data_IF_594668797924
#
_entry.id   IF_594668797924
#
_cell.length_a   1.000
_cell.length_b   1.000
_cell.length_c   1.000
_cell.angle_alpha   90.00
_cell.angle_beta   90.00
_cell.angle_gamma   90.00
#
_symmetry.space_group_name_H-M   'P 1'
#
loop_
_entity.id
_entity.type
_entity.pdbx_description
1 polymer ?
#
# COMPACT_ATOMS: atom_id res chain seq x y z
N UNK A 1 26.64 -15.23 6.84
CA UNK A 1 25.54 -15.26 6.66
C UNK A 1 25.08 -14.26 5.50
N UNK A 2 24.49 -14.11 4.64
CA UNK A 2 24.06 -13.01 3.64
C UNK A 2 22.59 -12.70 4.27
N UNK A 3 22.27 -11.78 5.09
CA UNK A 3 20.70 -11.67 4.90
C UNK A 3 20.09 -11.20 3.93
N UNK A 4 19.17 -12.27 3.84
CA UNK A 4 17.98 -11.78 2.58
C UNK A 4 17.14 -10.72 2.66
N UNK A 5 17.90 -9.72 2.55
CA UNK A 5 17.00 -8.01 2.18
C UNK A 5 15.82 -8.42 1.37
N UNK A 6 15.03 -8.81 1.94
CA UNK A 6 13.18 -8.07 1.50
C UNK A 6 13.31 -6.77 0.92
N UNK A 7 12.73 -6.22 -0.56
CA UNK A 7 13.19 -5.26 -1.01
C UNK A 7 11.90 -5.13 -2.44
N UNK A 8 10.71 -6.07 -1.84
CA UNK A 8 9.53 -6.25 -2.41
C UNK A 8 8.78 -6.29 -1.72
N UNK A 9 7.28 -5.58 -2.29
CA UNK A 9 6.43 -6.23 -1.70
C UNK A 9 4.81 -6.45 -2.74
N UNK A 10 4.01 -7.19 -2.38
CA UNK A 10 2.83 -7.34 -3.29
C UNK A 10 1.73 -6.51 -2.85
N UNK A 11 1.19 -6.22 -4.24
CA UNK A 11 -0.30 -5.00 -3.60
C UNK A 11 -1.04 -4.98 -4.68
N UNK A 12 -1.97 -4.55 -5.34
CA UNK A 12 -2.86 -4.19 -6.63
C UNK A 12 -2.54 -3.23 -7.54
N UNK A 13 -3.31 -3.45 -8.94
CA UNK A 13 -2.77 -2.02 -9.70
C UNK A 13 -3.65 -1.48 -9.90
N UNK A 14 -4.74 -1.52 -9.65
CA UNK A 14 -5.92 -1.00 -9.95
C UNK A 14 -7.16 -1.37 -9.12
N UNK A 15 -8.24 -0.76 -8.61
CA UNK A 15 -9.34 -1.12 -8.22
C UNK A 15 -9.78 -2.44 -8.67
N UNK A 16 -10.29 -3.53 -8.05
CA UNK A 16 -11.05 -4.54 -8.67
C UNK A 16 -12.52 -3.99 -8.86
N UNK A 17 -12.87 -5.16 -9.71
CA UNK A 17 -14.43 -4.90 -9.86
C UNK A 17 -15.48 -5.21 -8.99
N UNK A 18 -16.19 -4.73 -8.84
CA UNK A 18 -17.63 -5.30 -8.09
C UNK A 18 -17.88 -6.02 -7.80
N UNK A 19 -17.99 -7.11 -6.35
CA UNK A 19 -18.43 -8.97 -6.35
C UNK A 19 -19.76 -8.63 -5.72
N UNK A 20 -20.40 -10.07 -5.28
CA UNK A 20 -21.46 -10.21 -5.32
C UNK A 20 -21.74 -10.88 -4.62
N UNK A 21 -21.50 -11.09 -3.31
CA UNK A 21 -21.84 -12.22 -2.30
C UNK A 21 -22.88 -12.43 -1.50
N UNK A 22 -24.03 -13.54 -1.32
CA UNK A 22 -25.16 -13.61 -1.08
C UNK A 22 -25.35 -14.88 -0.25
N UNK A 23 -25.79 -14.61 1.12
CA UNK A 23 -26.22 -15.32 2.10
C UNK A 23 -27.11 -14.57 3.03
N UNK A 24 -27.96 -16.13 3.16
CA UNK A 24 -29.71 -15.61 3.86
C UNK A 24 -30.00 -14.48 3.74
N UNK A 25 -29.92 -14.18 2.41
CA UNK A 25 -30.97 -13.21 1.92
C UNK A 25 -29.71 -11.34 2.18
N UNK A 26 -29.19 -11.53 2.67
CA UNK A 26 -28.22 -10.51 2.88
C UNK A 26 -27.03 -10.52 1.71
N UNK A 27 -27.06 -9.16 1.09
CA UNK A 27 -26.27 -9.22 -0.03
C UNK A 27 -24.79 -8.44 0.72
N UNK A 28 -23.55 -9.21 0.29
CA UNK A 28 -22.49 -8.37 0.59
C UNK A 28 -21.53 -8.15 -0.66
N UNK A 29 -21.78 -6.26 -0.70
CA UNK A 29 -20.29 -5.89 -2.45
C UNK A 29 -19.07 -5.84 -1.92
N UNK A 30 -18.43 -6.11 -2.31
CA UNK A 30 -16.83 -6.62 -1.58
C UNK A 30 -15.91 -5.97 -2.97
N UNK A 31 -14.63 -4.77 -2.68
CA UNK A 31 -14.31 -3.80 -3.27
C UNK A 31 -12.73 -4.08 -2.57
N UNK A 32 -11.72 -3.91 -3.73
CA UNK A 32 -10.21 -3.73 -2.93
C UNK A 32 -9.54 -2.39 -4.24
N UNK A 33 -9.03 -1.49 -3.47
CA UNK A 33 -8.71 -0.50 -4.09
C UNK A 33 -6.98 0.01 -3.60
N UNK A 34 -6.18 0.00 -4.41
CA UNK A 34 -5.27 0.23 -4.26
C UNK A 34 -5.28 1.70 -3.36
N UNK A 35 -4.56 1.67 -2.10
CA UNK A 35 -4.54 2.84 -1.38
C UNK A 35 -2.65 3.07 -0.98
N UNK A 36 -2.50 4.28 -0.38
CA UNK A 36 -0.88 4.82 0.39
C UNK A 36 -1.04 5.84 1.01
N UNK A 37 -2.41 6.34 1.51
CA UNK A 37 -2.82 7.09 2.79
C UNK A 37 -4.13 6.78 2.76
N UNK A 38 -4.29 7.36 4.24
CA UNK A 38 -5.41 7.26 5.15
C UNK A 38 -6.53 8.39 4.22
N UNK A 39 -6.04 9.31 3.88
CA UNK A 39 -7.20 10.51 3.05
C UNK A 39 -7.66 9.60 1.87
N UNK A 40 -6.29 9.05 0.98
CA UNK A 40 -7.24 8.47 -0.06
C UNK A 40 -8.43 7.29 0.54
N UNK A 41 -8.12 6.43 1.07
CA UNK A 41 -9.29 5.77 1.92
C UNK A 41 -10.20 6.22 2.80
N UNK A 42 -9.99 7.59 3.07
CA UNK A 42 -11.27 8.39 3.35
C UNK A 42 -12.59 8.64 2.40
N UNK A 43 -11.31 9.42 1.28
CA UNK A 43 -12.37 9.52 -0.08
C UNK A 43 -12.85 8.31 -0.67
N UNK A 44 -12.59 7.08 -1.11
CA UNK A 44 -13.23 5.97 -1.48
C UNK A 44 -14.85 5.63 -0.50
N UNK A 45 -14.26 5.46 1.36
CA UNK A 45 -15.33 5.23 1.75
C UNK A 45 -16.51 6.53 1.51
N UNK A 46 -16.51 7.52 1.17
CA UNK A 46 -16.95 8.37 1.20
C UNK A 46 -17.78 8.52 -0.03
N UNK A 47 -16.89 8.10 -1.05
CA UNK A 47 -17.74 7.55 -2.21
C UNK A 47 -18.38 6.63 -2.43
N UNK A 48 -18.45 5.10 -2.00
CA UNK A 48 -18.87 4.23 -1.65
C UNK A 48 -20.21 4.40 -0.34
N UNK A 49 -20.06 5.09 0.42
CA UNK A 49 -21.40 5.54 1.04
C UNK A 49 -22.17 6.44 0.37
N UNK A 50 -21.93 7.19 -0.53
CA UNK A 50 -23.26 7.84 -1.89
C UNK A 50 -23.74 7.08 -2.63
N UNK A 51 -22.69 6.31 -2.92
CA UNK A 51 -23.10 4.84 -4.00
C UNK A 51 -24.36 3.75 -3.17
N UNK A 52 -23.99 4.10 -2.12
CA UNK A 52 -24.67 2.55 -1.25
C UNK A 52 -25.26 3.19 -0.34
N UNK A 53 -26.09 4.65 -0.68
CA UNK A 53 -26.74 5.12 0.80
C UNK A 53 -27.59 4.40 1.15
N UNK A 54 -28.29 3.28 1.24
CA UNK A 54 -29.42 2.42 1.51
C UNK A 54 -28.55 1.38 2.38
N UNK A 55 -27.59 1.38 2.24
CA UNK A 55 -27.12 0.32 2.96
C UNK A 55 -26.71 0.82 4.56
N UNK A 56 -25.94 0.13 5.21
CA UNK A 56 -26.23 -0.38 6.91
C UNK A 56 -25.00 -0.46 7.28
N UNK A 57 -24.10 -0.60 6.77
CA UNK A 57 -22.64 -1.34 6.75
C UNK A 57 -21.69 -1.30 5.45
N UNK A 58 -20.73 -0.54 5.96
CA UNK A 58 -19.73 -0.46 5.67
C UNK A 58 -18.58 -0.53 6.03
N UNK A 59 -18.01 -2.21 6.05
CA UNK A 59 -17.01 -2.48 6.69
C UNK A 59 -15.67 -2.46 5.94
N UNK A 60 -14.82 -2.07 6.25
CA UNK A 60 -13.38 -2.54 5.55
C UNK A 60 -12.05 -2.44 7.11
N UNK A 61 -11.00 -2.77 5.91
CA UNK A 61 -9.52 -3.00 6.65
C UNK A 61 -8.73 -2.48 5.27
N UNK A 62 -7.87 -1.98 6.03
CA UNK A 62 -6.89 -1.36 5.13
C UNK A 62 -5.22 -1.84 5.59
N UNK A 63 -4.44 -1.61 5.09
CA UNK A 63 -2.91 -1.87 4.91
C UNK A 63 -1.61 -1.33 4.20
N UNK A 64 -0.86 -0.25 4.76
CA UNK A 64 -0.68 0.69 4.54
C UNK A 64 1.49 0.68 4.60
N UNK A 65 1.91 1.01 3.85
CA UNK A 65 3.38 0.82 4.17
C UNK A 65 4.22 -0.57 3.62
N UNK A 66 5.25 -0.21 3.55
CA UNK A 66 6.28 -1.79 3.16
C UNK A 66 7.45 -2.21 4.18
N UNK A 67 7.71 -1.11 5.19
CA UNK A 67 8.55 -1.23 6.04
C UNK A 67 8.03 -0.50 7.34
N UNK A 68 7.39 0.15 7.34
CA UNK A 68 7.09 0.59 8.74
C UNK A 68 4.61 0.31 8.14
N UNK A 69 4.43 -1.02 8.71
CA UNK A 69 2.96 -1.26 8.60
C UNK A 69 2.24 -0.50 9.18
N UNK A 70 1.02 0.12 8.72
CA UNK A 70 -0.50 0.59 9.36
C UNK A 70 -1.18 0.02 8.63
N UNK A 71 -2.16 -0.20 9.88
CA UNK A 71 -3.37 -0.96 9.57
C UNK A 71 -4.49 -0.61 10.10
N UNK A 72 -5.71 -0.57 9.77
CA UNK A 72 -6.87 -0.98 10.39
C UNK A 72 -8.38 -1.26 10.00
N UNK A 73 -8.43 -1.63 10.87
CA UNK A 73 -9.90 -2.66 10.78
C UNK A 73 -11.63 -1.86 11.46
N UNK A 74 -12.42 -2.10 10.60
CA UNK A 74 -13.87 -1.53 11.45
C UNK A 74 -15.04 -2.20 10.58
N UNK A 75 -15.97 -2.32 11.84
CA UNK A 75 -16.91 -3.16 11.81
C UNK A 75 -18.31 -2.36 11.08
N UNK A 76 -17.82 -0.89 11.16
CA UNK A 76 -18.95 -0.02 10.89
C UNK A 76 -20.62 -0.57 11.90
N UNK A 77 -20.11 -0.93 12.82
CA UNK A 77 -21.61 -1.41 13.56
C UNK A 77 -22.22 -2.49 13.51
N UNK A 78 -21.16 -3.26 13.11
CA UNK A 78 -21.46 -4.68 13.44
C UNK A 78 -20.55 -5.66 14.24
N UNK A 79 -21.55 -6.61 15.09
CA UNK A 79 -20.73 -6.78 16.32
C UNK A 79 -19.52 -7.02 16.08
N UNK A 80 -18.59 -6.79 17.55
CA UNK A 80 -17.16 -6.43 16.99
C UNK A 80 -16.21 -7.78 16.50
N UNK A 81 -15.60 -7.40 16.01
CA UNK A 81 -14.42 -8.53 15.30
C UNK A 81 -15.55 -9.38 13.90
N UNK A 82 -16.29 -8.79 14.04
CA UNK A 82 -17.38 -10.00 12.96
C UNK A 82 -17.10 -9.59 11.59
N UNK A 83 -16.90 -8.60 11.13
CA UNK A 83 -16.29 -8.14 9.84
C UNK A 83 -15.11 -7.47 9.30
N UNK A 84 -14.57 -6.14 10.08
CA UNK A 84 -13.72 -5.57 10.54
C UNK A 84 -12.19 -6.59 10.26
N UNK A 85 -12.23 -7.88 11.25
CA UNK A 85 -10.86 -8.32 11.29
C UNK A 85 -11.08 -9.52 10.54
N UNK A 86 -11.96 -10.11 10.16
CA UNK A 86 -12.21 -11.08 8.49
C UNK A 86 -11.78 -10.96 7.70
N UNK A 87 -12.06 -9.26 6.80
CA UNK A 87 -11.65 -8.57 6.22
C UNK A 87 -10.39 -8.03 6.18
N UNK A 88 -9.45 -7.81 7.37
CA UNK A 88 -8.00 -7.71 7.40
C UNK A 88 -7.43 -8.88 7.50
N UNK A 89 -7.64 -9.98 7.36
CA UNK A 89 -7.24 -11.40 7.73
C UNK A 89 -6.89 -11.93 6.39
N UNK A 90 -7.44 -11.53 5.36
CA UNK A 90 -7.62 -11.05 3.79
C UNK A 90 -6.82 -10.68 3.50
N UNK A 91 -6.22 -9.55 3.56
CA UNK A 91 -5.54 -8.77 3.48
C UNK A 91 -3.83 -9.57 3.69
N UNK A 92 -3.87 -10.21 4.63
CA UNK A 92 -2.77 -11.21 5.19
C UNK A 92 -2.35 -12.40 4.06
N UNK A 93 -3.83 -12.97 4.26
CA UNK A 93 -3.73 -14.39 3.43
C UNK A 93 -2.95 -14.24 2.33
N UNK A 94 -2.97 -12.94 1.52
CA UNK A 94 -2.93 -12.54 0.35
C UNK A 94 -1.45 -11.98 0.50
N UNK A 95 -1.22 -11.94 1.62
CA UNK A 95 0.84 -10.86 2.04
C UNK A 95 0.32 -9.89 0.76
N UNK A 96 -0.40 -9.15 0.84
CA UNK A 96 -0.34 -7.51 0.30
C UNK A 96 -0.40 -6.30 0.86
N UNK A 97 0.02 -5.52 0.39
CA UNK A 97 -0.17 -4.05 1.56
C UNK A 97 -0.52 -2.98 0.54
N UNK A 98 0.03 -1.70 1.00
CA UNK A 98 -0.98 -0.71 0.25
C UNK A 98 -2.33 -1.07 -0.63
N UNK A 99 -3.17 -1.41 0.35
CA UNK A 99 -4.55 -1.70 -0.11
C UNK A 99 -5.32 -1.66 1.09
N UNK A 100 -6.73 -1.32 0.08
CA UNK A 100 -8.07 -0.73 1.37
C UNK A 100 -8.98 -2.27 0.60
N UNK A 101 -9.67 -2.64 1.79
CA UNK A 101 -10.78 -3.57 1.31
C UNK A 101 -12.16 -3.08 1.76
N UNK A 102 -12.94 -3.16 1.26
CA UNK A 102 -14.26 -2.58 1.52
C UNK A 102 -15.53 -4.03 1.18
N UNK A 103 -16.27 -4.13 2.17
CA UNK A 103 -17.61 -5.09 1.94
C UNK A 103 -18.81 -4.20 2.62
N UNK A 104 -19.62 -3.66 1.60
CA UNK A 104 -20.73 -3.24 1.61
C UNK A 104 -21.73 -4.08 2.27
N UNK A 105 -22.76 -3.81 3.14
CA UNK A 105 -23.81 -5.26 3.65
C UNK A 105 -24.99 -3.87 3.37
N UNK A 106 -25.99 -5.32 2.74
CA UNK A 106 -27.59 -4.99 3.11
C UNK A 106 -27.83 -6.14 4.01
N UNK A 107 -28.23 -6.11 4.69
CA UNK A 107 -29.35 -6.82 5.54
C UNK A 107 -30.41 -7.11 4.90
N UNK A 108 -30.58 -8.78 4.70
CA UNK A 108 -32.09 -9.63 4.33
C UNK A 108 -33.00 -9.97 5.27
N UNK A 109 -33.07 -9.28 6.35
CA UNK A 109 -34.10 -10.03 7.17
C UNK A 109 -34.06 -10.73 8.12
N UNK A 110 -32.60 -12.08 7.92
CA UNK A 110 -32.88 -12.96 8.75
C UNK A 110 -30.74 -12.33 9.22
N UNK A 111 -30.82 -12.91 10.73
CA UNK A 111 -29.74 -12.35 11.37
C UNK A 111 -28.96 -13.81 10.72
N UNK A 112 -27.60 -13.57 10.70
CA UNK A 112 -26.47 -14.85 10.28
C UNK A 112 -25.91 -15.12 11.88
N UNK A 113 -25.72 -14.03 13.04
CA UNK A 113 -24.74 -14.78 13.82
C UNK A 113 -23.55 -14.29 13.96
N UNK A 114 -22.60 -14.17 14.82
CA UNK A 114 -21.23 -13.64 14.63
C UNK A 114 -20.68 -14.55 13.89
N UNK A 115 -20.62 -16.06 13.79
CA UNK A 115 -20.13 -17.16 12.92
C UNK A 115 -20.22 -16.67 11.50
N UNK A 116 -21.30 -16.62 11.33
CA UNK A 116 -22.00 -16.70 9.96
C UNK A 116 -21.90 -14.74 9.51
N UNK A 117 -21.57 -13.98 10.00
CA UNK A 117 -20.89 -12.78 9.52
C UNK A 117 -19.28 -12.39 9.18
N UNK A 118 -18.51 -13.02 10.42
CA UNK A 118 -17.41 -13.62 9.96
C UNK A 118 -17.17 -14.68 9.05
N UNK A 119 -17.64 -15.37 8.25
CA UNK A 119 -17.59 -16.04 7.35
C UNK A 119 -18.08 -15.32 5.86
N UNK A 120 -19.34 -14.47 6.12
CA UNK A 120 -19.63 -13.83 4.89
C UNK A 120 -18.97 -12.34 4.93
N UNK A 121 -18.05 -12.08 5.78
CA UNK A 121 -17.32 -10.85 5.24
C UNK A 121 -16.13 -10.88 5.31
N UNK A 122 -15.31 -12.44 5.35
CA UNK A 122 -13.97 -13.27 4.80
C UNK A 122 -14.40 -13.73 3.36
N UNK A 123 -15.64 -14.31 3.04
CA UNK A 123 -15.48 -14.72 1.91
C UNK A 123 -15.66 -13.59 0.78
N UNK A 124 -16.27 -12.39 1.25
CA UNK A 124 -16.57 -11.33 0.24
C UNK A 124 -15.43 -10.25 -0.32
N UNK A 125 -14.73 -10.67 1.04
CA UNK A 125 -13.25 -9.65 1.10
C UNK A 125 -12.25 -11.10 0.49
N UNK A 126 -12.13 -12.13 0.23
CA UNK A 126 -11.36 -12.83 -0.72
C UNK A 126 -12.17 -13.14 -2.26
N UNK A 127 -12.92 -12.80 -2.13
CA UNK A 127 -13.68 -12.88 -3.85
C UNK A 127 -12.89 -11.47 -4.35
N UNK A 128 -12.99 -10.41 -3.80
CA UNK A 128 -13.12 -9.07 -4.33
C UNK A 128 -10.93 -9.48 -4.43
N UNK A 129 -10.29 -10.01 -3.61
CA UNK A 129 -8.77 -10.10 -3.90
C UNK A 129 -8.78 -11.35 -4.94
N UNK A 130 -9.69 -12.43 -5.39
CA UNK A 130 -9.20 -13.21 -6.24
C UNK A 130 -9.66 -12.34 -7.96
N UNK A 131 -10.41 -11.11 -7.53
CA UNK A 131 -10.57 -10.45 -9.11
C UNK A 131 -9.20 -9.38 -9.02
N UNK A 132 -9.31 -8.88 -8.01
CA UNK A 132 -8.14 -7.87 -7.96
C UNK A 132 -6.51 -8.57 -8.71
N UNK A 133 -6.07 -7.77 -9.65
CA UNK A 133 -4.81 -8.27 -10.16
C UNK A 133 -3.43 -7.61 -9.30
N UNK A 134 -3.13 -8.98 -8.36
CA UNK A 134 -2.13 -8.63 -7.96
C UNK A 134 -0.58 -8.65 -8.46
N UNK A 135 0.42 -7.89 -8.13
CA UNK A 135 1.50 -7.42 -8.69
C UNK A 135 2.81 -7.30 -7.60
N UNK A 136 4.16 -7.53 -7.80
CA UNK A 136 4.86 -7.47 -7.28
C UNK A 136 6.00 -6.48 -7.73
N UNK A 137 5.72 -5.60 -6.37
CA UNK A 137 7.20 -4.38 -6.52
C UNK A 137 8.06 -3.68 -5.98
N UNK A 138 8.78 -3.14 -6.16
CA UNK A 138 10.21 -3.20 -5.83
C UNK A 138 9.84 -1.68 -4.18
N UNK A 139 10.72 -2.32 -2.90
CA UNK A 139 10.94 -1.02 -1.93
C UNK A 139 12.28 -0.32 -2.71
N UNK A 140 11.64 1.15 -3.00
CA UNK A 140 13.12 1.82 -3.08
C UNK A 140 13.32 2.81 -1.87
N UNK A 141 14.11 3.35 -2.21
CA UNK A 141 14.83 4.21 -1.03
C UNK A 141 15.19 5.82 -1.80
N UNK A 142 15.20 6.76 -1.01
CA UNK A 142 15.22 7.99 -1.53
C UNK A 142 16.61 8.31 -0.96
N UNK A 143 16.82 9.43 -1.36
CA UNK A 143 18.15 10.36 -1.41
C UNK A 143 18.57 11.18 -1.43
N UNK A 144 19.25 12.11 -1.25
CA UNK A 144 19.54 13.64 -1.23
C UNK A 144 21.12 13.47 -1.56
N UNK A 145 21.64 13.84 -2.70
CA UNK A 145 22.76 14.07 -3.05
C UNK A 145 22.96 15.58 -2.88
N UNK A 146 23.95 15.94 -2.09
CA UNK A 146 23.78 17.68 -1.96
C UNK A 146 25.82 18.15 -2.66
N UNK A 147 26.05 19.04 -3.34
CA UNK A 147 27.14 18.93 -3.26
C UNK A 147 27.68 20.72 -4.47
N UNK A 148 28.50 21.29 -4.06
CA UNK A 148 29.11 22.45 -4.63
C UNK A 148 28.94 22.01 -6.19
N UNK A 149 28.57 23.16 -7.13
CA UNK A 149 28.70 22.80 -8.48
C UNK A 149 29.98 22.59 -9.09
N UNK A 150 31.03 22.56 -9.07
CA UNK A 150 32.58 22.20 -9.28
C UNK A 150 32.52 20.75 -9.12
N UNK A 151 31.49 19.81 -8.86
CA UNK A 151 31.36 18.70 -8.30
C UNK A 151 30.77 17.42 -9.00
N UNK A 152 29.61 18.54 -10.20
CA UNK A 152 28.56 17.70 -10.82
C UNK A 152 29.04 16.92 -12.00
N UNK A 153 29.83 17.11 -12.51
CA UNK A 153 30.70 16.02 -13.76
C UNK A 153 30.75 14.82 -12.84
N UNK A 154 31.27 14.49 -11.17
CA UNK A 154 31.83 13.75 -10.84
C UNK A 154 30.23 12.87 -10.05
N UNK A 155 29.20 13.55 -9.79
CA UNK A 155 28.00 12.87 -9.27
C UNK A 155 27.46 12.78 -10.41
N UNK A 156 27.03 13.51 -11.67
CA UNK A 156 26.75 12.47 -12.92
C UNK A 156 26.93 11.15 -13.29
N UNK A 157 28.29 11.61 -13.00
CA UNK A 157 29.24 10.04 -14.04
C UNK A 157 28.82 9.03 -12.83
N UNK A 158 28.73 8.97 -11.55
CA UNK A 158 28.28 7.89 -10.22
C UNK A 158 26.65 7.77 -10.69
N UNK A 159 26.08 8.49 -10.85
CA UNK A 159 24.35 8.33 -11.09
C UNK A 159 24.22 8.02 -12.65
N UNK A 160 24.93 7.72 -13.22
CA UNK A 160 25.08 7.02 -14.81
C UNK A 160 25.40 5.92 -14.84
N UNK A 161 26.62 5.18 -14.02
CA UNK A 161 27.32 4.25 -13.77
C UNK A 161 26.65 3.55 -12.88
N UNK A 162 25.48 3.92 -12.05
CA UNK A 162 24.93 3.26 -10.86
C UNK A 162 23.66 3.07 -11.47
N UNK A 163 23.16 3.41 -12.30
CA UNK A 163 21.87 3.64 -13.28
C UNK A 163 20.71 3.81 -12.57
N UNK A 164 20.90 5.26 -11.62
CA UNK A 164 19.94 5.33 -10.36
C UNK A 164 19.16 6.52 -11.08
N UNK A 165 17.76 6.24 -10.65
CA UNK A 165 16.65 7.17 -11.27
C UNK A 165 16.91 8.97 -10.54
N UNK A 166 17.01 9.61 -10.98
CA UNK A 166 16.77 11.23 -10.75
C UNK A 166 15.16 11.40 -10.44
N UNK A 167 14.91 11.65 -9.21
CA UNK A 167 13.33 12.34 -9.22
C UNK A 167 13.43 13.21 -8.89
N UNK A 168 14.40 14.04 -8.70
CA UNK A 168 13.95 15.72 -8.60
C UNK A 168 15.75 16.53 -9.08
N UNK A 169 15.69 17.42 -9.23
CA UNK A 169 17.09 18.08 -8.85
C UNK A 169 16.91 19.60 -9.14
N UNK A 170 17.60 20.27 -8.29
CA UNK A 170 17.70 21.79 -7.63
C UNK A 170 19.33 22.09 -7.98
N UNK A 171 19.93 22.86 -9.46
CA UNK A 171 21.02 23.29 -9.80
C UNK A 171 21.14 24.61 -9.48
N UNK A 172 21.93 25.16 -8.62
CA UNK A 172 22.47 26.27 -7.61
C UNK A 172 23.67 26.23 -7.49
N UNK A 173 24.48 27.34 -7.18
CA UNK A 173 26.05 27.29 -6.76
C UNK A 173 25.98 25.72 -5.58
N UNK A 174 25.02 25.53 -5.20
CA UNK A 174 24.35 24.44 -4.10
C UNK A 174 23.65 23.41 -4.48
N UNK A 175 24.12 22.13 -5.37
CA UNK A 175 23.56 21.40 -5.73
C UNK A 175 22.64 20.82 -5.16
N UNK A 176 21.43 20.24 -5.64
CA UNK A 176 20.91 19.16 -4.70
C UNK A 176 20.14 17.84 -5.87
N UNK A 177 20.14 16.85 -5.78
CA UNK A 177 19.72 15.67 -6.37
C UNK A 177 19.23 14.72 -5.82
N UNK A 178 17.64 14.78 -5.74
CA UNK A 178 16.79 13.70 -5.15
C UNK A 178 17.08 12.33 -5.96
N UNK A 179 17.62 11.15 -5.57
CA UNK A 179 17.76 10.01 -6.45
C UNK A 179 17.15 8.71 -5.97
N UNK A 180 16.41 7.95 -6.30
CA UNK A 180 16.10 6.66 -6.06
C UNK A 180 16.53 5.71 -6.50
N UNK A 181 16.76 4.87 -5.41
CA UNK A 181 17.29 3.37 -5.47
C UNK A 181 16.82 2.18 -5.27
N UNK A 182 16.50 1.11 -5.74
CA UNK A 182 16.16 -0.21 -4.83
C UNK A 182 17.00 -0.22 -3.38
N UNK A 183 16.05 -0.76 -2.60
CA UNK A 183 16.52 -0.78 -0.93
C UNK A 183 17.73 -2.00 -1.15
N UNK A 184 17.82 -3.27 -1.75
CA UNK A 184 19.13 -4.07 -1.59
C UNK A 184 20.23 -3.14 -2.44
N UNK A 185 20.26 -2.07 -2.62
CA UNK A 185 21.37 -1.76 -3.75
C UNK A 185 21.97 -0.30 -2.71
N UNK A 186 20.43 0.11 -1.41
CA UNK A 186 20.83 1.54 -0.86
C UNK A 186 22.36 1.27 -0.18
N UNK A 187 23.04 0.14 0.49
CA UNK A 187 24.00 0.05 1.18
C UNK A 187 25.34 0.23 0.32
N UNK A 188 25.68 -0.33 -0.80
CA UNK A 188 25.96 -0.16 -2.02
C UNK A 188 26.12 1.21 -2.20
N UNK A 189 25.57 2.07 -2.39
CA UNK A 189 25.24 3.56 -2.43
C UNK A 189 25.98 4.37 -1.64
N UNK A 190 25.33 3.94 -0.32
CA UNK A 190 25.98 4.54 0.63
C UNK A 190 27.77 4.36 0.48
N UNK A 191 28.00 3.68 0.86
CA UNK A 191 29.62 3.05 0.77
C UNK A 191 30.32 3.49 -0.47
N UNK A 192 29.85 3.90 -1.23
CA UNK A 192 30.28 4.41 -2.72
C UNK A 192 30.27 6.05 -2.86
N UNK A 193 29.50 6.52 -2.04
CA UNK A 193 29.55 8.25 -1.19
C UNK A 193 30.29 8.79 -0.39
N UNK A 194 30.44 7.68 0.90
CA UNK A 194 30.78 7.86 1.66
C UNK A 194 32.39 8.18 1.77
N UNK A 195 33.03 7.91 0.39
CA UNK A 195 34.50 7.80 -0.10
C UNK A 195 34.84 9.55 -0.77
N UNK A 196 33.66 10.27 -1.21
CA UNK A 196 33.61 11.49 -1.84
C UNK A 196 33.10 12.20 -0.69
N UNK A 197 35.03 13.52 -0.36
CA UNK A 197 34.86 14.22 0.47
C UNK A 197 33.96 15.28 0.33
N UNK A 198 33.35 15.99 -0.60
CA UNK A 198 32.53 16.75 -1.23
C UNK A 198 31.12 16.82 -1.41
N UNK A 199 31.06 15.63 -1.75
CA UNK A 199 29.55 15.57 -1.54
C UNK A 199 28.70 14.45 -0.43
N UNK A 200 27.44 15.04 0.03
CA UNK A 200 26.97 14.97 1.08
C UNK A 200 25.51 13.76 0.71
N UNK A 201 25.25 12.52 1.13
CA UNK A 201 24.66 11.63 0.81
C UNK A 201 23.83 11.36 2.05
N UNK A 202 22.28 11.44 1.78
CA UNK A 202 21.10 11.49 3.02
C UNK A 202 20.34 10.68 2.72
N UNK A 203 19.88 10.08 3.36
CA UNK A 203 18.39 8.83 3.34
C UNK A 203 17.53 10.62 3.99
N UNK A 204 15.86 10.04 2.76
CA UNK A 204 15.13 11.06 2.99
C UNK A 204 13.71 10.08 3.65
#
# INVERSE_FOLDING_TARGET
MTTIINDTYKTITAASEEILFKEKNSKFFGYAFPVTSEEEVKEILDQLKKEHFSARHWCYAYQIGTEKIQYRANDDGEPNNSAGMPIYGQIQSFEVTNILIVVVRYFGGVKLGVGGLISAYKTAAQMAMENATIIEKTIDKHFIISFGYAHMNKVMRIIKEKNLQIVSQKMEMDCEIEIATRKKNAQNLLDTFENLYEVKLIEK
#
